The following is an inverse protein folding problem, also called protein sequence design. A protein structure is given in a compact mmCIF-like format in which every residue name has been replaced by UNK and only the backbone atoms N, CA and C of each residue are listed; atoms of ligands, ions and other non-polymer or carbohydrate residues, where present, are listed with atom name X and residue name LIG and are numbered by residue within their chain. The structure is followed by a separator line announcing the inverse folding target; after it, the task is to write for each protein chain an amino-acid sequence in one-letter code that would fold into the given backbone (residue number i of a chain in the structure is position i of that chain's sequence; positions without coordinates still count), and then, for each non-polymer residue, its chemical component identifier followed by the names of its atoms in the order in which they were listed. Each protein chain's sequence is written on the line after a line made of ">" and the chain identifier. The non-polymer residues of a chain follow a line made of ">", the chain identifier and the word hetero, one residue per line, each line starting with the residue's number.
data_IF_893503961530
#
_entry.id   IF_893503961530
#
_cell.length_a   1.000
_cell.length_b   1.000
_cell.length_c   1.000
_cell.angle_alpha   90.00
_cell.angle_beta   90.00
_cell.angle_gamma   90.00
#
_symmetry.space_group_name_H-M   'P 1'
#
loop_
_entity.id
_entity.type
_entity.pdbx_description
1 polymer ?
#
# COMPACT_ATOMS: atom_id res chain seq x y z
N UNK A 1 -34.95 20.52 42.37
CA UNK A 1 -34.34 20.75 41.10
C UNK A 1 -33.15 20.50 40.60
N UNK A 2 -33.02 19.16 39.83
CA UNK A 2 -31.14 18.73 39.97
C UNK A 2 -31.69 18.19 38.42
N UNK A 3 -31.56 18.87 37.50
CA UNK A 3 -31.18 17.88 36.47
C UNK A 3 -30.00 18.35 35.98
N UNK A 4 -29.24 17.53 35.20
CA UNK A 4 -27.98 17.78 34.00
C UNK A 4 -27.04 17.69 35.10
N UNK A 5 -26.27 16.50 35.16
CA UNK A 5 -25.18 16.23 34.33
C UNK A 5 -24.57 15.13 33.70
N UNK A 6 -25.65 14.60 32.80
CA UNK A 6 -25.81 13.70 31.85
C UNK A 6 -24.72 14.40 30.95
N UNK A 7 -23.21 13.94 31.00
CA UNK A 7 -21.94 14.35 30.55
C UNK A 7 -22.12 13.23 28.97
N UNK A 8 -22.29 14.15 28.21
CA UNK A 8 -22.38 13.47 26.43
C UNK A 8 -20.97 12.79 26.33
N UNK A 9 -21.19 11.80 26.60
CA UNK A 9 -20.36 10.59 26.14
C UNK A 9 -20.73 10.50 24.19
N UNK A 10 -19.43 11.48 24.01
CA UNK A 10 -19.04 11.51 22.16
C UNK A 10 -18.48 10.23 22.05
N UNK A 11 -19.38 9.35 21.55
CA UNK A 11 -19.29 8.26 20.91
C UNK A 11 -17.70 8.32 19.94
N UNK A 12 -16.79 7.94 20.30
CA UNK A 12 -15.20 8.32 19.96
C UNK A 12 -16.00 7.06 18.68
N UNK A 13 -16.63 7.21 17.39
CA UNK A 13 -16.50 6.16 16.65
C UNK A 13 -15.03 6.37 15.94
N UNK A 14 -14.32 5.32 15.83
CA UNK A 14 -13.45 5.25 15.55
C UNK A 14 -12.65 5.74 14.27
N UNK A 15 -12.99 6.91 13.52
CA UNK A 15 -12.73 7.55 12.57
C UNK A 15 -11.68 6.31 10.99
N UNK A 16 -12.29 5.33 10.27
CA UNK A 16 -11.39 4.64 10.07
C UNK A 16 -10.27 5.79 8.88
N UNK A 17 -9.26 5.66 9.10
CA UNK A 17 -7.99 6.48 8.31
C UNK A 17 -8.20 5.91 6.64
N UNK A 18 -8.22 6.47 6.28
CA UNK A 18 -8.12 5.87 4.69
C UNK A 18 -6.68 6.29 4.01
N UNK A 19 -6.04 5.45 3.52
CA UNK A 19 -4.73 5.77 2.90
C UNK A 19 -4.42 7.14 2.15
N UNK A 20 -5.30 7.71 1.32
CA UNK A 20 -5.42 8.81 0.58
C UNK A 20 -4.91 9.73 1.90
N UNK A 21 -5.87 9.85 3.15
CA UNK A 21 -5.64 10.88 4.28
C UNK A 21 -3.97 10.39 5.04
N UNK A 22 -3.58 9.35 5.12
CA UNK A 22 -2.83 8.95 6.11
C UNK A 22 -1.17 9.86 4.89
N UNK A 23 -1.55 8.99 3.76
CA UNK A 23 -0.19 9.82 2.99
C UNK A 23 -0.28 11.42 2.37
N UNK A 24 -1.53 11.97 2.55
CA UNK A 24 -1.49 13.51 2.83
C UNK A 24 -1.07 13.90 4.59
N UNK A 25 -1.41 13.16 5.30
CA UNK A 25 -0.67 13.45 6.47
C UNK A 25 0.99 13.34 6.84
N UNK A 26 1.36 11.80 6.28
CA UNK A 26 2.63 11.59 6.42
C UNK A 26 3.38 12.74 5.38
N UNK A 27 3.20 13.20 4.33
CA UNK A 27 3.93 14.47 3.38
C UNK A 27 4.37 15.58 3.90
N UNK A 28 3.52 15.80 4.74
CA UNK A 28 3.46 17.20 5.73
C UNK A 28 4.51 16.67 7.07
N UNK A 29 4.73 16.13 7.46
CA UNK A 29 5.97 15.90 8.46
C UNK A 29 7.16 16.57 7.97
N UNK A 30 7.72 17.35 9.14
CA UNK A 30 9.06 18.17 8.87
C UNK A 30 10.02 17.18 8.47
N UNK A 31 11.41 18.18 7.52
CA UNK A 31 12.61 17.60 7.74
C UNK A 31 13.03 16.67 9.05
N UNK A 32 13.53 18.22 9.73
CA UNK A 32 13.90 18.08 11.13
C UNK A 32 12.73 16.29 11.89
N UNK A 33 11.82 16.32 11.96
CA UNK A 33 11.39 15.01 12.59
C UNK A 33 11.35 14.04 12.07
N UNK A 34 11.61 13.66 10.78
CA UNK A 34 11.95 12.72 10.26
C UNK A 34 12.96 12.15 10.62
N UNK A 35 13.88 12.88 10.86
CA UNK A 35 16.00 12.35 11.51
C UNK A 35 15.37 11.48 13.04
N UNK A 36 14.40 12.11 14.13
CA UNK A 36 13.71 11.98 15.22
C UNK A 36 13.43 10.77 14.82
N UNK A 37 11.79 10.30 14.19
CA UNK A 37 11.86 9.46 13.76
C UNK A 37 12.73 8.17 13.18
N UNK A 38 13.77 8.69 13.33
CA UNK A 38 14.77 7.28 12.29
C UNK A 38 14.55 7.38 11.07
N UNK A 39 13.91 8.20 10.09
CA UNK A 39 13.52 8.30 8.81
C UNK A 39 14.26 9.42 7.94
N UNK A 40 14.61 8.69 6.57
CA UNK A 40 15.61 9.62 6.08
C UNK A 40 14.83 9.99 4.94
N UNK A 41 15.20 11.56 4.63
CA UNK A 41 14.66 12.31 3.48
C UNK A 41 14.89 12.13 2.23
N UNK A 42 16.00 11.46 2.17
CA UNK A 42 16.57 10.70 0.25
C UNK A 42 16.39 9.34 0.38
N UNK A 43 16.06 8.48 1.54
CA UNK A 43 15.93 7.36 1.19
C UNK A 43 14.55 6.50 1.45
N UNK A 44 13.91 6.79 2.39
CA UNK A 44 13.26 6.65 3.17
C UNK A 44 12.21 7.05 3.89
N UNK A 45 11.59 8.16 2.90
CA UNK A 45 10.50 9.29 3.03
C UNK A 45 8.83 8.77 3.66
N UNK A 46 8.24 8.90 4.45
CA UNK A 46 7.31 8.52 5.43
C UNK A 46 6.15 7.93 3.90
N UNK A 47 5.49 8.94 3.24
CA UNK A 47 4.69 8.93 2.66
C UNK A 47 4.52 7.54 1.65
N UNK A 48 6.06 7.00 1.34
CA UNK A 48 6.36 6.24 0.31
C UNK A 48 6.11 5.14 0.70
N UNK A 49 5.67 4.50 2.42
CA UNK A 49 4.58 3.53 2.76
C UNK A 49 3.62 3.13 2.07
N UNK A 50 3.09 4.19 1.30
CA UNK A 50 1.68 4.09 0.87
C UNK A 50 2.32 4.11 -0.69
N UNK A 51 1.97 3.10 -1.12
CA UNK A 51 1.94 2.45 -3.15
C UNK A 51 0.81 3.34 -3.66
N UNK A 52 1.68 4.33 -4.80
CA UNK A 52 0.77 5.28 -5.44
C UNK A 52 1.59 4.46 -7.25
N UNK A 53 2.23 4.00 -6.91
CA UNK A 53 3.34 3.18 -8.09
C UNK A 53 3.66 2.05 -8.04
N UNK A 54 3.01 1.10 -8.47
CA UNK A 54 2.91 -0.38 -7.96
C UNK A 54 4.09 -0.26 -9.28
N UNK A 55 5.49 -0.96 -8.55
CA UNK A 55 6.68 -1.15 -10.15
C UNK A 55 6.17 -2.47 -10.51
N UNK A 56 6.16 -2.99 -11.72
CA UNK A 56 6.24 -4.28 -12.65
C UNK A 56 7.33 -5.11 -12.35
N UNK A 57 7.61 -5.98 -11.65
CA UNK A 57 9.38 -6.88 -12.13
C UNK A 57 9.46 -7.08 -13.70
N UNK A 58 10.67 -7.12 -14.11
CA UNK A 58 10.44 -7.60 -15.78
C UNK A 58 10.74 -8.89 -15.37
N UNK A 59 10.42 -9.80 -17.05
CA UNK A 59 10.10 -11.23 -17.45
C UNK A 59 11.45 -11.84 -16.54
N UNK A 60 12.92 -11.91 -16.35
CA UNK A 60 13.58 -12.50 -15.97
C UNK A 60 12.85 -13.31 -14.36
N UNK A 61 12.76 -11.76 -13.64
CA UNK A 61 12.12 -12.11 -12.50
C UNK A 61 10.89 -12.39 -11.81
N UNK A 62 10.17 -13.02 -12.72
CA UNK A 62 8.53 -13.63 -13.30
C UNK A 62 8.81 -14.30 -14.61
N UNK A 63 9.35 -15.68 -14.70
CA UNK A 63 9.90 -16.44 -15.45
C UNK A 63 8.33 -17.41 -16.03
N UNK A 64 7.95 -17.58 -17.38
CA UNK A 64 7.00 -18.67 -17.52
C UNK A 64 7.65 -19.71 -17.77
N UNK A 65 6.70 -20.77 -16.89
CA UNK A 65 7.49 -22.17 -17.34
C UNK A 65 6.80 -22.94 -18.95
N UNK A 66 7.29 -23.69 -19.07
CA UNK A 66 6.77 -24.69 -20.33
C UNK A 66 6.61 -25.56 -19.89
N UNK A 67 5.61 -26.58 -19.44
CA UNK A 67 5.28 -27.44 -19.14
C UNK A 67 5.64 -29.03 -19.62
N UNK A 68 6.04 -28.37 -21.17
CA UNK A 68 6.92 -29.81 -21.71
C UNK A 68 7.87 -29.76 -22.66
N UNK A 69 8.53 -28.95 -21.87
CA UNK A 69 10.10 -28.29 -22.35
C UNK A 69 9.69 -28.10 -23.85
N UNK A 70 8.88 -28.22 -24.71
CA UNK A 70 9.07 -27.99 -26.15
C UNK A 70 8.32 -26.97 -26.57
N UNK A 71 9.00 -25.41 -27.27
CA UNK A 71 8.25 -24.55 -27.71
C UNK A 71 6.90 -24.56 -28.18
N UNK A 72 6.34 -25.99 -28.30
CA UNK A 72 4.61 -26.20 -28.76
C UNK A 72 3.13 -26.37 -27.66
N UNK A 73 4.21 -26.84 -26.23
CA UNK A 73 3.13 -27.10 -24.97
C UNK A 73 2.77 -25.83 -23.91
N UNK A 74 1.49 -25.47 -23.70
CA UNK A 74 0.82 -24.90 -23.00
C UNK A 74 1.71 -24.19 -21.65
N UNK A 75 1.98 -22.74 -21.82
CA UNK A 75 2.90 -22.00 -21.16
C UNK A 75 1.95 -21.46 -20.00
N UNK A 76 2.83 -22.07 -18.33
CA UNK A 76 2.16 -21.74 -17.27
C UNK A 76 3.28 -20.13 -17.09
N UNK A 77 2.53 -19.59 -16.98
CA UNK A 77 2.83 -17.88 -16.56
C UNK A 77 3.47 -18.33 -14.81
N UNK A 78 4.37 -17.22 -14.33
CA UNK A 78 4.50 -17.36 -13.21
C UNK A 78 3.71 -16.68 -12.08
N UNK A 79 3.68 -17.02 -10.55
CA UNK A 79 2.67 -16.55 -9.85
C UNK A 79 2.11 -15.28 -9.84
N UNK A 80 3.63 -14.71 -9.96
CA UNK A 80 3.94 -12.91 -10.14
C UNK A 80 2.74 -12.08 -10.82
N UNK A 81 2.68 -13.22 -12.35
CA UNK A 81 2.48 -12.39 -13.65
C UNK A 81 0.84 -12.97 -13.40
N UNK A 82 0.45 -14.20 -12.64
CA UNK A 82 -0.85 -13.89 -12.11
C UNK A 82 -1.78 -13.19 -10.98
N UNK A 83 -0.96 -12.44 -9.94
CA UNK A 83 -1.35 -11.74 -8.85
C UNK A 83 -1.50 -10.39 -9.82
N UNK A 84 -0.49 -9.83 -10.40
CA UNK A 84 -0.46 -9.01 -10.66
C UNK A 84 -1.50 -8.50 -12.19
N UNK A 85 -2.02 -9.65 -12.50
CA UNK A 85 -3.52 -9.75 -12.86
C UNK A 85 -4.24 -9.30 -12.80
N UNK A 86 -4.68 -10.23 -11.04
CA UNK A 86 -5.39 -9.60 -10.57
C UNK A 86 -5.85 -8.40 -9.97
N UNK A 87 -4.51 -7.95 -9.24
CA UNK A 87 -4.52 -6.20 -8.94
C UNK A 87 -4.96 -5.35 -9.98
N UNK A 88 -4.67 -5.92 -11.72
CA UNK A 88 -4.46 -4.57 -12.51
C UNK A 88 -6.25 -4.67 -12.91
N UNK A 89 -7.06 -6.24 -12.72
CA UNK A 89 -8.59 -6.48 -12.74
C UNK A 89 -8.93 -5.22 -11.41
N UNK A 90 -8.39 -5.76 -10.41
CA UNK A 90 -9.63 -4.87 -9.29
C UNK A 90 -9.13 -3.26 -9.63
N UNK A 91 -8.28 -2.50 -10.14
CA UNK A 91 -7.73 -1.25 -10.26
C UNK A 91 -8.66 -0.38 -11.35
N UNK A 92 -9.47 -1.31 -12.59
CA UNK A 92 -10.19 -0.99 -13.66
C UNK A 92 -11.28 -0.74 -13.33
#
# INVERSE_FOLDING_TARGET
>A
EEAREEGMKKEVKDKLITPEQAHHILKHIPEDDLWKMGLNKDYARPEWLIVTVLPVPPPPVRPSISVDGTSQGMRSEDDLTYKLGDIIRANG
#
